data_IF_287452562866
#
_entry.id   IF_287452562866
#
_cell.length_a   1.000
_cell.length_b   1.000
_cell.length_c   1.000
_cell.angle_alpha   90.00
_cell.angle_beta   90.00
_cell.angle_gamma   90.00
#
_symmetry.space_group_name_H-M   'P 1'
#
loop_
_entity.id
_entity.type
_entity.pdbx_description
1 polymer ?
#
# COMPACT_ATOMS: atom_id res chain seq x y z
N UNK A 1 12.62 -24.63 28.46
CA UNK A 1 11.48 -24.03 27.53
C UNK A 1 12.34 -22.70 27.76
N UNK A 2 12.04 -21.95 26.28
CA UNK A 2 12.95 -20.44 26.53
C UNK A 2 11.75 -19.84 26.60
N UNK A 3 12.69 -17.96 26.60
CA UNK A 3 11.09 -17.18 27.43
C UNK A 3 9.66 -17.05 26.09
N UNK A 4 8.93 -16.97 26.30
CA UNK A 4 8.10 -16.64 25.49
C UNK A 4 7.75 -15.55 25.71
N UNK A 5 7.56 -15.11 23.76
CA UNK A 5 7.57 -13.71 23.57
C UNK A 5 6.28 -12.99 24.06
N UNK A 6 6.18 -11.92 24.07
CA UNK A 6 4.47 -11.46 24.32
C UNK A 6 3.74 -11.76 23.39
N UNK A 7 2.81 -11.88 23.49
CA UNK A 7 1.48 -11.88 22.35
C UNK A 7 0.07 -10.34 22.77
N UNK A 8 0.04 -9.43 21.95
CA UNK A 8 -1.44 -8.72 22.42
C UNK A 8 -2.38 -9.21 21.44
N UNK A 9 -3.31 -9.57 22.30
CA UNK A 9 -4.89 -10.28 21.44
C UNK A 9 -5.53 -9.23 22.39
N UNK A 10 -6.67 -8.45 21.65
CA UNK A 10 -7.69 -7.85 21.67
C UNK A 10 -8.48 -8.48 20.54
N UNK A 11 -8.89 -9.43 20.51
CA UNK A 11 -9.95 -9.71 19.37
C UNK A 11 -11.44 -9.84 20.11
N UNK A 12 -12.38 -9.47 19.49
CA UNK A 12 -14.12 -9.02 20.01
C UNK A 12 -14.29 -11.11 20.29
N UNK A 13 -15.00 -10.49 21.43
CA UNK A 13 -15.68 -11.69 21.70
C UNK A 13 -17.00 -12.40 20.49
N UNK A 14 -16.63 -13.94 20.79
CA UNK A 14 -17.77 -14.64 19.19
C UNK A 14 -18.78 -14.20 20.14
N UNK A 15 -20.37 -14.04 19.07
CA UNK A 15 -21.07 -14.57 20.26
C UNK A 15 -21.85 -15.71 19.81
N UNK A 16 -22.20 -15.46 21.05
CA UNK A 16 -22.85 -16.81 21.98
C UNK A 16 -23.80 -17.45 20.93
N UNK A 17 -24.39 -18.78 21.19
CA UNK A 17 -25.41 -19.47 20.77
C UNK A 17 -26.83 -18.90 21.12
N UNK A 18 -27.52 -18.01 21.23
CA UNK A 18 -28.54 -17.09 21.68
C UNK A 18 -29.02 -16.03 20.49
N UNK A 19 -30.25 -15.84 20.50
CA UNK A 19 -30.50 -14.70 18.39
C UNK A 19 -29.82 -13.62 19.32
N UNK A 20 -29.58 -13.24 20.67
CA UNK A 20 -29.50 -11.59 20.78
C UNK A 20 -28.42 -11.39 20.95
N UNK A 21 -27.09 -12.45 20.73
CA UNK A 21 -25.71 -12.37 21.03
C UNK A 21 -25.07 -11.90 19.66
N UNK A 22 -24.47 -10.56 19.82
CA UNK A 22 -23.76 -10.33 18.72
C UNK A 22 -22.04 -10.11 19.02
N UNK A 23 -21.60 -10.51 17.95
CA UNK A 23 -19.89 -10.39 18.26
C UNK A 23 -19.64 -9.37 18.86
N UNK A 24 -18.38 -8.78 19.31
CA UNK A 24 -17.99 -8.14 19.76
C UNK A 24 -16.91 -7.74 18.77
N UNK A 25 -16.49 -6.48 18.91
CA UNK A 25 -15.53 -5.34 18.21
C UNK A 25 -14.09 -6.00 18.42
N UNK A 26 -12.99 -5.87 17.55
CA UNK A 26 -11.44 -5.89 17.92
C UNK A 26 -11.58 -4.53 19.03
N UNK A 27 -11.01 -4.88 19.55
CA UNK A 27 -10.63 -3.42 20.89
C UNK A 27 -9.51 -2.40 19.76
N UNK A 28 -9.20 -1.11 20.69
CA UNK A 28 -7.69 -0.07 20.59
C UNK A 28 -6.69 -0.81 21.27
N UNK A 29 -5.98 -0.61 20.65
CA UNK A 29 -4.03 -0.74 20.64
C UNK A 29 -4.09 0.23 20.57
N UNK A 30 -3.06 1.23 21.20
CA UNK A 30 -2.42 1.80 21.30
C UNK A 30 -0.59 1.38 21.89
N UNK A 31 0.23 1.80 21.28
CA UNK A 31 1.60 1.91 21.86
C UNK A 31 2.38 3.21 21.30
N UNK A 32 2.77 3.78 23.04
CA UNK A 32 3.67 4.73 22.26
C UNK A 32 4.96 4.25 23.11
N UNK A 33 5.97 4.31 21.91
CA UNK A 33 7.54 3.13 22.46
C UNK A 33 8.58 4.52 21.91
N UNK A 34 8.73 4.73 23.50
CA UNK A 34 9.37 6.10 23.60
C UNK A 34 11.43 5.56 23.35
N UNK A 35 11.90 4.77 23.80
CA UNK A 35 12.93 3.92 23.39
C UNK A 35 14.29 3.64 22.40
N UNK A 36 14.30 2.55 21.90
CA UNK A 36 15.36 1.98 21.08
C UNK A 36 14.68 1.52 19.71
N UNK A 37 12.91 1.40 19.93
CA UNK A 37 12.11 0.71 18.82
C UNK A 37 11.16 -0.70 18.92
N UNK A 38 10.39 -0.52 18.28
CA UNK A 38 9.80 -1.77 18.62
C UNK A 38 9.98 -3.44 17.18
N UNK A 39 10.14 -4.21 17.43
CA UNK A 39 10.30 -5.36 17.00
C UNK A 39 8.97 -6.27 16.71
N UNK A 40 8.02 -6.68 16.03
CA UNK A 40 7.01 -7.69 15.75
C UNK A 40 7.20 -8.68 15.12
N UNK A 41 8.22 -10.15 15.60
CA UNK A 41 9.03 -11.17 15.10
C UNK A 41 9.02 -12.03 16.26
N UNK A 42 9.32 -13.45 15.62
CA UNK A 42 9.64 -14.75 15.92
C UNK A 42 10.75 -14.44 17.37
N UNK A 43 11.62 -13.55 17.29
CA UNK A 43 12.52 -12.93 18.22
C UNK A 43 12.70 -11.57 18.63
N UNK A 44 11.54 -10.73 18.56
CA UNK A 44 11.26 -9.46 18.51
C UNK A 44 10.64 -9.40 20.32
N UNK A 45 10.23 -8.09 20.18
CA UNK A 45 9.48 -7.80 21.37
C UNK A 45 8.27 -8.09 21.17
N UNK A 46 7.91 -8.44 20.49
CA UNK A 46 6.07 -9.13 20.37
C UNK A 46 6.31 -10.00 19.26
N UNK A 47 5.65 -10.87 19.59
CA UNK A 47 5.21 -11.77 18.71
C UNK A 47 3.93 -11.87 17.89
N UNK A 48 3.50 -11.23 18.27
CA UNK A 48 2.32 -10.72 17.05
C UNK A 48 1.21 -9.86 18.07
N UNK A 49 0.44 -8.54 17.23
CA UNK A 49 -0.51 -8.27 17.17
C UNK A 49 -1.68 -8.59 16.46
N UNK A 50 -2.78 -9.01 17.29
CA UNK A 50 -4.43 -9.22 16.76
C UNK A 50 -5.53 -8.35 17.31
N UNK A 51 -6.18 -7.46 16.43
CA UNK A 51 -7.15 -6.92 17.28
C UNK A 51 -8.58 -7.09 16.30
N UNK A 52 -8.48 -8.45 16.02
CA UNK A 52 -9.95 -8.73 15.13
C UNK A 52 -11.46 -8.97 15.25
N UNK A 53 -12.17 -8.67 14.96
CA UNK A 53 -13.94 -9.08 14.95
C UNK A 53 -14.29 -10.06 15.83
N UNK A 54 -15.23 -10.35 16.60
CA UNK A 54 -15.42 -11.50 16.61
C UNK A 54 -16.14 -12.28 16.04
N UNK A 55 -16.33 -13.70 16.39
CA UNK A 55 -17.18 -14.62 15.31
C UNK A 55 -18.48 -14.61 15.15
N UNK A 56 -19.11 -15.08 14.63
CA UNK A 56 -20.72 -15.24 14.07
C UNK A 56 -21.28 -16.09 15.47
N UNK A 57 -22.85 -15.97 15.37
CA UNK A 57 -23.72 -16.63 16.08
C UNK A 57 -24.02 -17.95 15.24
N UNK A 58 -24.21 -18.70 15.16
CA UNK A 58 -24.60 -20.21 15.04
C UNK A 58 -26.52 -20.40 15.27
N UNK A 59 -27.04 -19.30 15.89
CA UNK A 59 -28.38 -19.81 16.53
C UNK A 59 -29.38 -18.00 15.67
N UNK A 60 -28.33 -17.01 15.44
CA UNK A 60 -28.55 -15.76 15.20
C UNK A 60 -28.73 -15.28 13.88
N UNK A 61 -28.90 -13.86 13.81
CA UNK A 61 -28.43 -13.00 12.84
C UNK A 61 -26.47 -13.38 12.55
N UNK A 62 -26.17 -14.27 11.83
CA UNK A 62 -25.08 -14.64 11.08
C UNK A 62 -24.36 -13.18 10.77
N UNK A 63 -23.05 -12.90 11.76
CA UNK A 63 -22.63 -12.09 12.06
C UNK A 63 -20.85 -11.87 11.98
N UNK A 64 -20.07 -10.97 12.04
CA UNK A 64 -18.55 -10.90 12.24
C UNK A 64 -18.27 -9.28 12.36
N UNK A 65 -17.84 -9.29 13.77
CA UNK A 65 -17.52 -8.43 14.29
C UNK A 65 -16.71 -7.02 13.78
N UNK A 66 -16.49 -6.06 14.14
CA UNK A 66 -15.55 -5.02 13.23
C UNK A 66 -14.02 -5.58 13.48
N UNK A 67 -13.30 -5.33 12.52
CA UNK A 67 -11.71 -5.26 13.06
C UNK A 67 -11.45 -4.01 13.68
N UNK A 68 -10.59 -4.21 14.61
CA UNK A 68 -10.05 -2.85 15.74
C UNK A 68 -9.02 -2.11 15.15
N UNK A 69 -8.79 -1.56 15.76
CA UNK A 69 -7.61 -0.36 15.72
C UNK A 69 -6.11 -0.79 16.26
N UNK A 70 -5.47 -0.86 15.82
CA UNK A 70 -3.95 -0.63 16.01
C UNK A 70 -3.25 0.35 15.65
N UNK A 71 -2.99 1.08 16.45
CA UNK A 71 -1.64 2.39 16.99
C UNK A 71 -0.75 2.63 17.15
N UNK A 72 0.80 2.35 16.38
CA UNK A 72 2.06 2.10 17.14
C UNK A 72 2.80 3.61 16.53
N UNK A 73 3.34 4.25 17.81
CA UNK A 73 4.30 5.20 17.43
C UNK A 73 5.55 5.53 18.61
N UNK A 74 6.39 4.71 17.81
CA UNK A 74 7.77 4.72 18.07
C UNK A 74 8.96 6.09 18.24
N UNK A 75 10.14 6.38 18.90
CA UNK A 75 10.93 7.35 18.16
C UNK A 75 11.91 6.47 17.86
N UNK A 76 11.96 5.31 17.90
CA UNK A 76 12.84 4.05 17.09
C UNK A 76 11.96 3.68 15.95
N UNK A 77 12.69 3.06 15.35
CA UNK A 77 12.58 2.21 14.46
C UNK A 77 11.64 0.90 14.33
N UNK A 78 10.29 0.65 13.64
CA UNK A 78 9.09 -0.31 13.73
C UNK A 78 9.25 -1.23 12.55
N UNK A 79 9.97 -2.35 13.42
CA UNK A 79 10.17 -3.86 12.68
C UNK A 79 8.89 -4.46 12.49
N UNK A 80 8.29 -4.95 11.32
CA UNK A 80 7.01 -5.88 11.41
C UNK A 80 7.73 -7.60 10.31
N UNK A 81 8.32 -8.12 11.43
CA UNK A 81 8.81 -9.93 10.96
C UNK A 81 7.52 -10.92 11.56
N UNK A 82 6.92 -10.25 11.63
CA UNK A 82 5.26 -11.04 11.79
C UNK A 82 3.79 -10.51 11.59
N UNK A 83 3.28 -11.14 11.67
CA UNK A 83 1.51 -10.82 10.98
C UNK A 83 1.21 -9.57 11.80
N UNK A 84 0.29 -8.83 11.33
CA UNK A 84 -0.77 -7.71 12.07
C UNK A 84 -1.96 -7.76 11.43
N UNK A 85 -2.70 -8.54 12.67
CA UNK A 85 -4.68 -8.50 12.18
C UNK A 85 -5.35 -7.73 12.68
N UNK A 86 -6.01 -6.67 11.91
CA UNK A 86 -6.96 -6.07 12.33
C UNK A 86 -8.60 -5.76 11.89
N UNK A 87 -8.42 -6.90 11.23
CA UNK A 87 -9.50 -7.39 10.10
C UNK A 87 -11.10 -8.03 11.14
N UNK A 88 -12.53 -7.62 10.19
CA UNK A 88 -13.51 -8.24 10.06
C UNK A 88 -13.52 -9.52 11.09
N UNK A 89 -14.48 -9.84 11.84
CA UNK A 89 -14.57 -11.63 12.38
C UNK A 89 -15.41 -12.37 11.36
N UNK A 90 -15.39 -13.56 11.54
CA UNK A 90 -15.75 -14.90 10.88
C UNK A 90 -17.27 -14.68 10.07
N UNK A 91 -17.69 -14.91 9.10
CA UNK A 91 -19.00 -15.56 9.06
C UNK A 91 -19.16 -16.87 8.56
N UNK A 92 -20.37 -17.39 8.42
CA UNK A 92 -20.59 -18.44 8.36
C UNK A 92 -21.34 -18.76 7.11
N UNK A 93 -21.72 -18.12 6.37
CA UNK A 93 -22.56 -18.07 5.30
C UNK A 93 -21.60 -17.43 4.33
N UNK A 94 -21.31 -18.24 3.01
CA UNK A 94 -20.03 -17.97 2.19
C UNK A 94 -20.33 -17.02 1.12
N UNK A 95 -21.76 -16.68 1.12
CA UNK A 95 -22.47 -15.60 0.05
C UNK A 95 -22.12 -14.23 0.75
N UNK A 96 -21.81 -14.26 2.00
CA UNK A 96 -22.10 -13.09 2.98
C UNK A 96 -20.87 -12.29 3.08
N UNK A 97 -20.66 -10.96 3.08
CA UNK A 97 -19.97 -10.00 3.83
C UNK A 97 -20.34 -9.25 5.54
N UNK A 98 -19.55 -9.23 6.52
CA UNK A 98 -19.81 -8.88 7.42
C UNK A 98 -19.12 -7.87 8.42
N UNK A 99 -18.99 -7.12 9.27
CA UNK A 99 -18.09 -6.14 9.85
C UNK A 99 -16.89 -5.18 8.89
N UNK A 100 -16.77 -4.22 9.68
CA UNK A 100 -15.83 -3.31 9.16
C UNK A 100 -14.22 -4.00 9.00
N UNK A 101 -13.39 -3.77 7.97
CA UNK A 101 -12.20 -3.43 8.00
C UNK A 101 -11.85 -2.79 9.43
N UNK A 102 -10.41 -3.30 9.77
CA UNK A 102 -9.95 -2.37 10.91
C UNK A 102 -8.69 -1.03 10.36
N UNK A 103 -8.28 -0.97 11.53
CA UNK A 103 -7.28 0.36 11.24
C UNK A 103 -5.85 -0.23 11.42
N UNK A 104 -4.56 -0.16 11.07
CA UNK A 104 -3.07 -0.37 11.33
C UNK A 104 -2.36 0.89 10.86
N UNK A 105 -1.96 1.52 11.57
CA UNK A 105 -1.44 2.75 11.97
C UNK A 105 0.26 3.02 12.47
N UNK A 106 1.18 2.40 11.77
CA UNK A 106 2.39 2.52 12.21
C UNK A 106 3.42 4.06 12.27
N UNK A 107 3.67 4.84 12.82
CA UNK A 107 4.54 5.96 12.78
C UNK A 107 5.47 5.85 13.65
N UNK A 108 6.80 5.94 13.13
CA UNK A 108 8.47 6.21 13.31
C UNK A 108 8.60 7.99 13.10
N UNK A 109 8.77 8.18 14.46
CA UNK A 109 8.72 9.60 14.50
C UNK A 109 10.16 10.31 13.55
N UNK A 110 11.34 9.75 13.79
CA UNK A 110 12.67 9.84 13.49
C UNK A 110 13.71 8.93 13.04
N UNK A 111 12.76 7.50 12.56
CA UNK A 111 13.47 6.55 12.15
C UNK A 111 12.65 5.56 11.15
N UNK A 112 13.03 4.25 11.04
CA UNK A 112 12.67 3.42 9.92
C UNK A 112 11.61 2.66 10.45
N UNK A 113 10.01 2.37 9.05
CA UNK A 113 9.59 1.45 9.26
C UNK A 113 9.67 0.17 8.16
N UNK A 114 10.29 -0.67 8.84
CA UNK A 114 10.13 -2.02 8.07
C UNK A 114 9.16 -3.22 7.80
N UNK A 115 9.03 -3.25 6.85
CA UNK A 115 7.87 -4.34 6.60
C UNK A 115 8.09 -5.94 6.04
N UNK A 116 8.43 -6.99 6.34
CA UNK A 116 9.26 -7.92 6.04
C UNK A 116 8.01 -9.14 6.25
N UNK A 117 6.87 -8.77 6.86
CA UNK A 117 5.49 -9.71 7.03
C UNK A 117 4.69 -9.28 6.54
N UNK A 118 3.40 -9.77 6.85
CA UNK A 118 2.12 -9.05 6.54
C UNK A 118 1.20 -7.93 7.51
N UNK A 119 0.83 -7.00 7.07
CA UNK A 119 -0.32 -6.31 7.88
C UNK A 119 -1.35 -6.51 6.88
N UNK A 120 -2.96 -7.32 7.94
CA UNK A 120 -3.74 -6.77 7.05
C UNK A 120 -5.23 -6.39 8.09
N UNK A 121 -5.70 -5.71 7.55
CA UNK A 121 -7.01 -4.64 7.75
C UNK A 121 -7.81 -5.16 7.55
N UNK A 122 -8.63 -5.87 6.64
CA UNK A 122 -9.72 -6.34 6.18
C UNK A 122 -9.49 -7.34 5.20
N UNK A 123 -10.65 -8.66 4.95
CA UNK A 123 -10.30 -9.93 4.19
C UNK A 123 -11.67 -9.95 3.58
N UNK A 124 -10.97 -10.74 2.38
CA UNK A 124 -12.20 -11.46 1.57
C UNK A 124 -11.53 -12.65 0.90
N UNK A 125 -11.82 -13.48 2.46
CA UNK A 125 -11.70 -14.69 2.13
C UNK A 125 -12.61 -15.47 1.12
N UNK A 126 -12.10 -16.51 -0.41
CA UNK A 126 -13.23 -17.05 -0.61
C UNK A 126 -14.49 -17.73 -0.76
N UNK A 127 -15.34 -17.45 -0.82
CA UNK A 127 -16.82 -18.12 -0.67
C UNK A 127 -17.07 -19.23 -1.09
N UNK A 128 -16.85 -20.14 0.33
CA UNK A 128 -16.80 -21.48 0.31
C UNK A 128 -17.95 -21.87 1.57
N UNK A 129 -18.22 -23.09 1.81
CA UNK A 129 -19.36 -23.26 3.04
C UNK A 129 -18.95 -23.60 4.33
N UNK A 130 -17.91 -22.73 4.59
CA UNK A 130 -17.30 -22.85 5.93
C UNK A 130 -17.10 -21.57 6.46
N UNK A 131 -16.96 -21.04 8.13
CA UNK A 131 -16.49 -20.07 8.49
C UNK A 131 -15.18 -19.35 7.51
N UNK A 132 -15.69 -18.11 6.89
CA UNK A 132 -14.88 -17.36 7.00
C UNK A 132 -14.47 -15.95 6.81
N UNK A 133 -13.66 -15.20 7.15
CA UNK A 133 -13.10 -13.16 6.96
C UNK A 133 -13.60 -12.89 5.61
N UNK A 134 -14.97 -12.04 5.96
CA UNK A 134 -15.27 -11.47 4.19
C UNK A 134 -15.64 -10.03 4.95
N UNK A 135 -14.75 -9.50 4.69
CA UNK A 135 -15.07 -7.62 5.34
C UNK A 135 -16.01 -6.91 4.33
N UNK A 136 -17.07 -6.30 5.34
CA UNK A 136 -18.35 -5.34 4.10
C UNK A 136 -17.61 -4.19 3.82
N UNK A 137 -16.58 -3.78 4.23
CA UNK A 137 -16.43 -2.65 4.22
C UNK A 137 -14.35 -2.40 4.25
N UNK A 138 -13.58 -1.98 3.23
CA UNK A 138 -12.24 -2.18 3.32
C UNK A 138 -11.31 -1.94 4.48
N UNK A 139 -10.19 -1.75 4.81
CA UNK A 139 -9.40 -1.66 6.30
C UNK A 139 -8.49 -0.29 5.97
N UNK A 140 -7.79 0.12 6.47
CA UNK A 140 -7.22 1.34 6.72
C UNK A 140 -5.61 0.47 6.79
N UNK A 141 -4.50 0.54 6.19
CA UNK A 141 -3.23 0.53 6.85
C UNK A 141 -2.24 1.97 6.31
N UNK A 142 -1.59 2.36 7.40
CA UNK A 142 -0.52 3.79 7.23
C UNK A 142 0.70 3.43 7.69
N UNK A 143 1.71 3.84 6.99
CA UNK A 143 2.83 3.81 7.52
C UNK A 143 3.34 5.32 7.36
N UNK A 144 4.01 5.84 8.30
CA UNK A 144 4.79 6.91 8.27
C UNK A 144 6.19 7.28 8.73
N UNK A 145 7.25 7.65 8.29
CA UNK A 145 8.59 7.58 8.74
C UNK A 145 9.10 9.29 8.74
N UNK A 146 9.65 9.40 9.94
CA UNK A 146 10.58 11.13 9.74
C UNK A 146 11.56 10.95 9.49
N UNK A 147 12.47 9.87 9.09
CA UNK A 147 13.42 9.45 9.21
C UNK A 147 14.38 10.28 8.88
N UNK A 148 15.63 11.46 9.02
CA UNK A 148 15.84 12.54 8.07
C UNK A 148 16.45 11.67 6.49
N UNK A 149 17.46 10.63 6.52
CA UNK A 149 18.40 10.06 5.47
C UNK A 149 18.19 8.50 5.36
N UNK A 150 18.73 8.12 3.95
CA UNK A 150 18.55 6.79 4.42
C UNK A 150 16.89 6.30 4.02
N UNK A 151 16.91 4.53 4.14
CA UNK A 151 15.37 4.00 4.53
C UNK A 151 15.14 4.45 5.04
N UNK A 152 13.85 5.36 5.41
CA UNK A 152 13.03 5.63 6.06
C UNK A 152 11.54 4.79 5.73
N UNK A 153 11.09 4.30 4.59
CA UNK A 153 10.01 3.08 4.98
C UNK A 153 10.92 1.96 3.52
N UNK A 154 10.67 0.65 4.56
CA UNK A 154 11.52 -0.83 3.30
C UNK A 154 10.06 -1.70 3.64
N UNK A 155 9.06 -1.96 2.82
CA UNK A 155 8.47 -2.63 2.57
C UNK A 155 8.82 -3.98 1.66
N UNK A 156 9.46 -5.18 2.04
CA UNK A 156 10.42 -6.09 1.78
C UNK A 156 9.44 -6.91 0.61
N UNK A 157 10.57 -7.20 -0.65
CA UNK A 157 9.46 -8.75 -1.34
C UNK A 157 8.60 -9.60 -0.57
N UNK A 158 8.64 -9.86 0.76
CA UNK A 158 7.61 -10.69 1.71
C UNK A 158 6.78 -10.03 1.88
N UNK A 159 6.66 -8.57 2.07
CA UNK A 159 6.10 -8.10 2.91
C UNK A 159 4.75 -7.42 1.94
N UNK A 160 3.39 -7.71 3.00
CA UNK A 160 1.84 -7.75 2.24
C UNK A 160 1.63 -6.30 2.81
N UNK A 161 0.55 -5.23 2.51
CA UNK A 161 -0.54 -4.55 2.80
C UNK A 161 -1.87 -4.94 1.84
N UNK A 162 -2.00 -5.92 3.12
CA UNK A 162 -3.69 -6.31 2.54
C UNK A 162 -4.95 -5.39 3.81
N UNK A 163 -5.71 -4.52 2.40
CA UNK A 163 -6.84 -4.27 2.89
C UNK A 163 -7.67 -4.42 1.71
N UNK A 164 -8.22 -5.73 1.71
CA UNK A 164 -8.72 -6.42 0.65
C UNK A 164 -10.32 -6.23 0.78
N UNK A 165 -11.02 -6.28 0.08
CA UNK A 165 -12.43 -6.23 -0.39
C UNK A 165 -12.69 -7.48 -1.23
N UNK A 166 -13.72 -8.11 -0.65
CA UNK A 166 -14.79 -8.62 -1.60
C UNK A 166 -15.26 -7.92 -2.73
N UNK A 167 -15.78 -8.34 -4.02
CA UNK A 167 -16.43 -8.17 -5.11
C UNK A 167 -17.53 -7.52 -4.89
N UNK A 168 -18.34 -8.69 -3.68
CA UNK A 168 -20.15 -8.74 -3.36
C UNK A 168 -20.03 -7.77 -2.25
N UNK A 169 -19.22 -7.33 -1.55
CA UNK A 169 -18.88 -6.27 0.01
C UNK A 169 -19.55 -4.91 -0.53
N UNK A 170 -20.59 -4.31 0.24
CA UNK A 170 -21.29 -2.83 0.23
C UNK A 170 -20.38 -1.78 0.08
N UNK A 171 -19.66 -2.14 0.81
CA UNK A 171 -19.14 -0.34 1.38
C UNK A 171 -17.75 0.01 1.28
N UNK A 172 -17.34 1.36 1.01
CA UNK A 172 -15.99 1.42 0.26
C UNK A 172 -15.02 0.54 0.63
N UNK A 173 -13.76 0.47 -0.99
CA UNK A 173 -12.86 -0.16 -0.48
C UNK A 173 -12.14 0.39 0.03
N UNK A 174 -10.96 -0.47 0.40
CA UNK A 174 -9.46 -0.39 1.21
C UNK A 174 -8.49 0.59 0.95
N UNK A 175 -8.10 1.23 1.98
CA UNK A 175 -6.89 2.06 2.08
C UNK A 175 -5.53 1.95 2.66
N UNK A 176 -4.58 1.96 1.51
CA UNK A 176 -3.04 2.10 1.57
C UNK A 176 -2.42 3.24 1.73
N UNK A 177 -1.99 3.92 2.73
CA UNK A 177 -0.71 5.04 2.62
C UNK A 177 0.81 4.70 3.40
N UNK A 178 1.35 5.36 2.75
CA UNK A 178 2.79 5.20 2.47
C UNK A 178 3.31 6.99 3.05
N UNK A 179 4.08 7.01 4.11
CA UNK A 179 4.36 8.26 4.08
C UNK A 179 5.95 8.86 4.56
N UNK A 180 6.54 9.55 3.87
CA UNK A 180 8.42 9.42 4.15
C UNK A 180 8.56 10.69 4.04
N UNK A 181 9.02 11.56 5.03
CA UNK A 181 8.95 12.90 5.19
C UNK A 181 10.25 13.49 5.66
N UNK A 182 11.79 12.56 5.49
CA UNK A 182 12.89 13.36 5.80
C UNK A 182 13.74 13.78 4.91
N UNK A 183 14.23 15.05 4.55
CA UNK A 183 14.62 15.88 3.70
C UNK A 183 15.94 14.96 2.06
N UNK A 184 16.33 13.72 2.56
CA UNK A 184 17.17 13.02 1.88
C UNK A 184 16.97 11.71 2.11
N UNK A 185 15.88 11.22 2.50
CA UNK A 185 15.04 9.90 3.01
C UNK A 185 14.75 8.78 1.34
N UNK A 186 14.80 7.95 1.28
CA UNK A 186 13.84 6.81 0.45
C UNK A 186 12.61 5.47 1.18
N UNK A 187 11.62 5.85 0.37
CA UNK A 187 10.50 4.87 0.69
C UNK A 187 11.32 4.12 -0.72
N UNK A 188 11.36 2.22 0.04
CA UNK A 188 11.65 1.38 -0.94
C UNK A 188 10.17 0.03 -0.73
N UNK A 189 9.51 0.24 -1.87
CA UNK A 189 8.07 -0.45 -1.83
C UNK A 189 8.29 -1.73 -3.01
N UNK A 190 8.43 -2.79 -2.43
CA UNK A 190 8.97 -4.15 -2.77
C UNK A 190 7.62 -5.19 -2.15
N UNK A 191 7.38 -6.22 -3.10
CA UNK A 191 6.02 -6.92 -2.20
C UNK A 191 4.73 -6.34 -2.48
N UNK A 192 3.34 -7.01 -2.04
CA UNK A 192 2.51 -6.90 -2.18
C UNK A 192 1.37 -5.87 -1.20
N UNK A 193 1.12 -5.07 -2.16
CA UNK A 193 0.06 -3.74 -1.80
C UNK A 193 -1.25 -4.03 -2.66
N UNK A 194 -2.60 -4.27 -1.83
CA UNK A 194 -3.57 -4.57 -2.05
C UNK A 194 -4.64 -3.81 -1.26
N UNK A 195 -5.53 -2.44 -1.97
CA UNK A 195 -6.26 -1.96 -1.82
C UNK A 195 -7.60 -2.09 -2.49
N UNK A 196 -8.50 -3.31 -2.36
CA UNK A 196 -9.36 -3.56 -3.54
C UNK A 196 -10.53 -2.66 -3.41
N UNK A 197 -11.03 -2.22 -4.14
CA UNK A 197 -11.93 -0.52 -4.93
C UNK A 197 -11.52 0.27 -4.18
N UNK A 198 -10.38 0.66 -3.75
CA UNK A 198 -10.37 2.02 -3.20
C UNK A 198 -8.58 2.55 -3.59
N UNK A 199 -7.52 2.34 -2.45
CA UNK A 199 -6.32 4.08 -2.74
C UNK A 199 -5.35 3.18 -2.09
N UNK A 200 -4.25 3.35 -3.23
CA UNK A 200 -2.67 3.17 -2.71
C UNK A 200 -2.32 4.64 -2.95
N UNK A 201 -1.91 5.21 -1.73
CA UNK A 201 -1.11 6.18 -2.05
C UNK A 201 0.44 6.73 -0.89
N UNK A 202 1.21 6.49 -1.92
CA UNK A 202 2.53 6.35 -1.42
C UNK A 202 3.48 8.10 -1.97
N UNK A 203 3.94 8.63 -1.06
CA UNK A 203 4.23 9.94 -0.89
C UNK A 203 5.76 9.95 -0.35
N UNK A 204 6.72 11.27 -0.85
CA UNK A 204 7.44 11.48 -0.11
C UNK A 204 7.87 12.87 -0.31
N UNK A 205 7.82 13.82 1.11
CA UNK A 205 7.75 14.64 1.01
C UNK A 205 8.82 15.71 1.46
N UNK A 206 10.40 14.95 1.47
CA UNK A 206 11.58 15.60 2.08
C UNK A 206 12.39 16.66 0.09
N UNK A 207 12.87 17.42 0.00
CA UNK A 207 13.41 17.79 -0.22
C UNK A 207 14.00 16.37 -1.61
N UNK A 208 14.84 16.62 -1.16
CA UNK A 208 15.94 15.24 -2.22
C UNK A 208 15.22 13.88 -2.19
N UNK A 209 13.49 13.73 -2.08
CA UNK A 209 13.21 12.52 -1.72
C UNK A 209 13.40 11.72 -2.44
N UNK A 210 13.30 10.15 -2.18
CA UNK A 210 13.00 8.79 -3.57
C UNK A 210 12.13 8.22 -2.56
N UNK A 211 11.90 7.68 -3.81
CA UNK A 211 10.76 6.53 -3.81
C UNK A 211 11.07 5.70 -4.63
N UNK A 212 11.32 4.15 -4.65
CA UNK A 212 11.61 3.31 -5.21
C UNK A 212 10.49 2.16 -5.56
N UNK A 213 9.92 1.73 -6.13
CA UNK A 213 8.73 0.75 -6.61
C UNK A 213 9.20 -0.56 -7.32
N UNK A 214 9.65 -1.25 -6.75
CA UNK A 214 10.54 -2.67 -6.87
C UNK A 214 11.93 -1.88 -6.98
N UNK A 215 12.67 -2.76 -7.93
CA UNK A 215 14.29 -2.86 -7.77
C UNK A 215 14.33 -3.32 -9.35
N UNK A 216 15.61 -2.94 -10.13
CA UNK A 216 16.28 -3.62 -11.30
C UNK A 216 16.60 -4.88 -11.63
N UNK A 217 16.42 -5.79 -9.88
CA UNK A 217 16.51 -7.49 -9.74
C UNK A 217 15.23 -7.93 -9.84
N UNK A 218 15.05 -9.00 -10.62
CA UNK A 218 14.04 -9.95 -10.55
C UNK A 218 12.99 -10.51 -9.32
N UNK A 219 13.99 -10.23 -8.21
CA UNK A 219 13.41 -10.64 -6.47
C UNK A 219 12.68 -9.26 -5.82
N UNK A 220 13.12 -8.35 -6.67
CA UNK A 220 12.98 -6.75 -6.16
C UNK A 220 11.78 -6.42 -6.95
N UNK A 221 10.58 -7.10 -7.07
CA UNK A 221 9.02 -6.74 -7.77
C UNK A 221 8.01 -5.96 -6.64
N UNK A 222 7.14 -4.62 -7.28
CA UNK A 222 6.13 -4.38 -6.73
C UNK A 222 5.09 -5.39 -7.59
N UNK A 223 4.25 -5.95 -6.62
CA UNK A 223 2.78 -6.05 -7.14
C UNK A 223 1.37 -5.09 -6.21
N UNK A 224 1.04 -4.12 -7.17
CA UNK A 224 0.47 -3.29 -6.25
C UNK A 224 -1.05 -3.35 -7.27
N UNK A 225 -2.16 -3.22 -6.36
CA UNK A 225 -3.48 -3.33 -7.21
C UNK A 225 -4.59 -2.50 -5.90
N UNK A 226 -5.36 -2.05 -6.82
CA UNK A 226 -6.15 -1.06 -5.99
C UNK A 226 -7.31 -0.01 -7.19
N UNK A 227 -7.96 0.34 -6.84
CA UNK A 227 -8.83 1.17 -8.07
C UNK A 227 -7.72 2.38 -8.29
N UNK A 228 -7.37 2.83 -7.75
CA UNK A 228 -6.65 3.80 -7.40
C UNK A 228 -5.07 4.04 -6.81
N UNK A 229 -4.49 4.19 -7.65
CA UNK A 229 -2.77 4.20 -7.24
C UNK A 229 -2.40 5.27 -7.53
N UNK A 230 -1.76 6.45 -5.79
CA UNK A 230 -1.28 7.76 -6.44
C UNK A 230 0.69 7.11 -6.07
N UNK A 231 1.32 7.36 -6.53
CA UNK A 231 2.52 7.62 -6.22
C UNK A 231 3.28 9.16 -6.34
N UNK A 232 4.26 9.66 -5.20
CA UNK A 232 4.65 11.30 -5.62
C UNK A 232 5.76 11.57 -5.02
N UNK A 233 6.91 11.54 -5.22
CA UNK A 233 8.17 12.01 -4.73
C UNK A 233 8.20 13.60 -5.07
N UNK A 234 7.64 14.79 -4.10
CA UNK A 234 7.19 15.83 -4.02
C UNK A 234 8.45 16.70 -4.03
N UNK A 235 9.33 16.88 -3.49
CA UNK A 235 10.86 17.59 -3.14
C UNK A 235 11.03 18.01 -4.82
N UNK A 236 11.80 19.35 -4.65
CA UNK A 236 12.31 19.95 -5.27
C UNK A 236 13.45 19.02 -6.76
N UNK A 237 14.04 17.95 -5.96
CA UNK A 237 14.95 17.19 -5.86
C UNK A 237 14.60 15.74 -6.10
N UNK A 238 13.03 15.58 -6.09
CA UNK A 238 12.30 14.52 -5.75
C UNK A 238 12.39 13.15 -6.90
N UNK A 239 13.20 12.06 -6.46
CA UNK A 239 13.28 11.05 -7.27
C UNK A 239 12.26 9.24 -7.20
N UNK A 240 11.46 9.47 -8.05
CA UNK A 240 10.77 8.56 -8.10
C UNK A 240 11.09 7.46 -9.47
N UNK A 241 11.80 6.52 -8.76
CA UNK A 241 11.71 5.45 -9.56
C UNK A 241 11.33 3.46 -9.30
N UNK A 242 11.22 3.28 -10.68
CA UNK A 242 10.29 2.01 -11.14
C UNK A 242 10.57 1.08 -11.87
N UNK A 243 10.98 0.16 -11.19
CA UNK A 243 11.86 -1.49 -11.47
C UNK A 243 10.31 -2.02 -11.79
N UNK A 244 11.17 -3.57 -11.44
CA UNK A 244 10.14 -4.44 -11.71
C UNK A 244 8.62 -4.84 -11.35
N UNK A 245 7.65 -5.25 -12.00
CA UNK A 245 6.25 -4.99 -11.13
C UNK A 245 5.08 -4.99 -12.04
N UNK A 246 3.87 -4.74 -11.33
CA UNK A 246 2.80 -4.50 -11.95
C UNK A 246 2.63 -3.30 -11.21
N UNK A 247 1.58 -2.53 -11.46
CA UNK A 247 1.27 -1.25 -10.81
C UNK A 247 -0.21 -1.45 -11.89
N UNK A 248 -1.39 -1.89 -11.09
CA UNK A 248 -2.91 -1.86 -11.75
C UNK A 248 -3.57 -1.52 -11.22
N UNK A 249 -4.53 -0.68 -11.91
CA UNK A 249 -5.81 0.24 -11.46
C UNK A 249 -6.81 0.59 -12.37
N UNK A 250 -8.39 0.80 -11.75
CA UNK A 250 -9.31 0.17 -12.41
C UNK A 250 -9.52 1.67 -13.07
N UNK A 251 -9.45 2.75 -11.91
CA UNK A 251 -9.59 3.70 -12.40
C UNK A 251 -8.56 4.81 -12.57
N UNK A 252 -7.78 4.92 -12.20
CA UNK A 252 -6.25 5.86 -12.46
C UNK A 252 -5.37 5.58 -11.18
N UNK A 253 -3.82 5.95 -12.45
CA UNK A 253 -2.65 5.19 -11.97
C UNK A 253 -1.65 6.72 -12.22
N UNK A 254 -1.37 7.36 -10.88
CA UNK A 254 -0.44 8.55 -10.71
C UNK A 254 1.08 8.50 -10.56
N UNK A 255 1.99 8.57 -11.66
CA UNK A 255 3.35 8.55 -11.14
C UNK A 255 3.59 9.98 -11.14
N UNK A 256 3.93 10.43 -10.07
CA UNK A 256 4.93 12.45 -9.89
C UNK A 256 5.86 12.64 -9.31
N UNK A 257 7.00 13.35 -10.14
CA UNK A 257 8.20 14.20 -9.02
C UNK A 257 7.96 15.35 -10.05
N UNK A 258 6.90 16.73 -9.68
CA UNK A 258 6.47 17.32 -10.31
C UNK A 258 8.00 18.53 -9.93
N UNK A 259 8.67 18.30 -9.68
CA UNK A 259 9.79 19.21 -8.55
C UNK A 259 10.76 20.00 -9.82
N UNK A 260 11.20 20.87 -9.70
CA UNK A 260 11.33 21.39 -10.44
C UNK A 260 12.55 20.83 -11.25
N UNK A 261 14.03 19.80 -10.28
CA UNK A 261 14.65 19.02 -10.90
C UNK A 261 14.33 17.27 -10.47
N UNK A 262 12.66 16.84 -10.66
CA UNK A 262 12.21 15.91 -10.22
C UNK A 262 12.01 15.25 -11.86
N UNK A 263 12.55 13.68 -10.94
CA UNK A 263 12.52 12.69 -11.95
C UNK A 263 11.94 11.44 -11.95
N UNK A 264 10.87 11.05 -12.64
CA UNK A 264 10.85 9.75 -13.46
C UNK A 264 11.52 8.87 -13.51
N UNK A 265 11.92 7.44 -13.28
CA UNK A 265 12.94 6.83 -13.35
C UNK A 265 12.58 5.25 -13.89
N UNK A 266 12.20 5.02 -15.02
CA UNK A 266 12.17 3.58 -15.16
C UNK A 266 13.35 2.34 -15.69
N UNK A 267 13.38 1.77 -14.67
CA UNK A 267 15.23 1.24 -14.53
C UNK A 267 14.93 -0.04 -14.92
N UNK A 268 13.64 -0.58 -14.87
CA UNK A 268 13.33 -2.27 -15.30
C UNK A 268 11.83 -2.55 -16.31
N UNK A 269 11.82 -3.31 -16.62
CA UNK A 269 10.37 -3.76 -17.29
C UNK A 269 9.18 -4.02 -16.05
N UNK A 270 8.16 -2.91 -16.38
CA UNK A 270 7.07 -2.95 -15.16
C UNK A 270 5.67 -3.13 -16.36
N UNK A 271 4.70 -3.14 -16.02
CA UNK A 271 3.28 -3.72 -16.40
C UNK A 271 2.58 -2.32 -15.47
N UNK A 272 2.30 -0.87 -16.33
CA UNK A 272 1.09 -0.23 -15.64
C UNK A 272 -0.42 -0.42 -16.29
N UNK A 273 -0.85 -1.70 -15.60
CA UNK A 273 -2.13 -2.89 -15.74
C UNK A 273 -3.26 -1.83 -15.64
N UNK A 274 -4.18 -2.62 -15.90
CA UNK A 274 -5.95 -2.09 -15.94
C UNK A 274 -6.44 -1.30 -17.14
N UNK A 275 -7.67 -1.09 -16.92
CA UNK A 275 -7.87 0.17 -17.98
C UNK A 275 -7.93 1.55 -17.62
N UNK A 276 -7.26 1.75 -16.51
CA UNK A 276 -7.19 2.95 -15.65
C UNK A 276 -6.61 3.76 -16.41
N UNK A 277 -6.91 5.17 -16.79
CA UNK A 277 -6.23 6.55 -16.97
C UNK A 277 -4.99 6.76 -16.52
N UNK A 278 -3.75 6.49 -16.99
CA UNK A 278 -1.94 6.32 -16.69
C UNK A 278 -1.58 7.70 -16.92
N UNK A 279 -0.82 8.27 -15.73
CA UNK A 279 -0.24 9.92 -15.86
C UNK A 279 1.01 9.73 -15.11
N UNK A 280 1.97 10.20 -15.57
CA UNK A 280 3.18 10.23 -15.66
C UNK A 280 3.55 11.59 -16.01
N UNK A 281 4.43 12.19 -14.81
CA UNK A 281 4.41 13.98 -14.46
C UNK A 281 5.86 13.59 -13.72
N UNK A 282 6.67 14.65 -14.73
CA UNK A 282 8.05 14.97 -13.98
C UNK A 282 9.06 15.70 -14.64
N UNK A 283 9.91 16.43 -14.37
CA UNK A 283 10.57 17.73 -14.85
C UNK A 283 11.19 17.15 -15.77
N UNK A 284 11.65 15.62 -15.75
CA UNK A 284 12.84 14.44 -16.54
C UNK A 284 11.93 13.17 -16.36
N UNK A 285 11.45 12.70 -17.66
CA UNK A 285 11.05 10.99 -17.35
C UNK A 285 12.11 10.29 -18.25
N UNK A 286 12.66 9.20 -17.92
CA UNK A 286 13.69 8.70 -18.23
C UNK A 286 12.99 7.08 -18.49
N UNK A 287 13.23 6.37 -19.92
CA UNK A 287 13.08 5.29 -19.77
C UNK A 287 14.20 4.32 -20.14
N UNK A 288 14.83 3.40 -19.60
CA UNK A 288 16.17 3.21 -19.44
C UNK A 288 16.88 2.20 -21.22
N UNK A 289 17.84 2.04 -20.83
CA UNK A 289 18.57 1.53 -22.39
C UNK A 289 17.66 0.11 -22.31
N UNK A 290 16.83 -0.44 -23.55
CA UNK A 290 15.95 -1.59 -23.35
C UNK A 290 15.58 -1.68 -21.95
N UNK A 291 14.78 -0.85 -21.62
CA UNK A 291 13.40 -1.23 -20.67
C UNK A 291 11.94 -0.72 -21.89
N UNK A 292 11.38 -1.64 -20.95
CA UNK A 292 9.82 -1.45 -21.72
C UNK A 292 8.77 -1.58 -20.89
N UNK A 293 8.28 -0.26 -20.77
CA UNK A 293 7.30 0.29 -19.72
C UNK A 293 5.59 0.15 -21.13
N UNK A 294 5.43 -1.32 -20.19
CA UNK A 294 3.95 -1.86 -20.89
C UNK A 294 2.44 -1.13 -19.88
N UNK A 295 2.29 -0.26 -21.13
CA UNK A 295 0.70 0.24 -20.60
C UNK A 295 -0.35 -0.56 -21.06
N UNK A 296 -0.95 -1.47 -19.98
CA UNK A 296 -1.97 -2.25 -20.62
C UNK A 296 -3.20 -1.41 -20.45
N UNK A 297 -4.37 -2.66 -20.63
CA UNK A 297 -5.90 -1.71 -21.36
C UNK A 297 -5.86 -1.31 -22.88
N UNK A 298 -6.66 -0.70 -22.84
CA UNK A 298 -6.76 0.58 -24.65
C UNK A 298 -6.47 1.36 -24.44
N UNK A 299 -5.81 2.41 -23.64
CA UNK A 299 -5.76 3.75 -23.48
C UNK A 299 -4.29 4.18 -23.17
N UNK A 300 -3.74 4.69 -23.95
CA UNK A 300 -2.41 4.92 -24.05
C UNK A 300 -1.96 6.13 -22.81
N UNK A 301 -0.86 6.05 -22.17
CA UNK A 301 -0.48 6.89 -21.13
C UNK A 301 0.05 8.23 -21.77
N UNK A 302 -0.29 9.02 -20.85
CA UNK A 302 -0.37 10.82 -20.52
C UNK A 302 1.02 10.89 -20.19
N UNK A 303 2.11 11.37 -20.59
CA UNK A 303 3.22 12.04 -20.29
C UNK A 303 3.25 13.25 -20.28
N UNK A 304 3.72 14.20 -18.97
CA UNK A 304 3.85 15.38 -18.57
C UNK A 304 5.31 15.78 -18.28
N UNK A 305 6.02 16.04 -19.66
CA UNK A 305 7.58 16.49 -18.80
C UNK A 305 8.10 17.77 -19.98
N UNK A 306 8.94 18.27 -19.27
CA UNK A 306 10.27 19.16 -19.91
C UNK A 306 11.17 18.37 -20.69
N UNK A 307 11.90 16.90 -20.58
CA UNK A 307 12.17 16.46 -20.68
C UNK A 307 12.35 14.69 -21.06
N UNK A 308 11.54 14.06 -21.85
CA UNK A 308 11.33 13.28 -22.58
C UNK A 308 12.36 11.98 -22.83
N UNK A 309 13.05 11.17 -22.31
CA UNK A 309 14.10 10.96 -22.14
C UNK A 309 14.08 9.40 -22.53
N UNK A 310 13.87 9.21 -23.51
CA UNK A 310 13.46 7.86 -24.24
C UNK A 310 12.62 7.25 -25.41
N UNK A 311 12.92 6.24 -26.17
CA UNK A 311 12.44 6.19 -27.55
C UNK A 311 10.90 6.43 -28.24
N UNK A 312 10.23 6.92 -29.39
CA UNK A 312 9.23 6.55 -29.43
C UNK A 312 8.37 7.54 -28.98
N UNK A 313 7.12 7.83 -29.21
CA UNK A 313 5.96 8.71 -28.70
C UNK A 313 6.17 9.84 -28.18
N UNK A 314 7.05 10.64 -28.92
CA UNK A 314 7.44 11.60 -28.82
C UNK A 314 8.38 12.10 -27.99
N UNK A 315 9.20 11.11 -27.54
CA UNK A 315 10.64 11.14 -27.04
C UNK A 315 11.82 11.63 -27.78
N UNK A 316 12.74 11.76 -26.89
CA UNK A 316 13.89 12.95 -27.55
C UNK A 316 14.79 11.78 -28.47
N UNK A 317 15.00 10.42 -28.37
CA UNK A 317 15.95 9.45 -28.48
C UNK A 317 17.41 9.11 -27.61
N UNK A 318 17.42 10.11 -26.56
CA UNK A 318 18.86 10.12 -25.57
C UNK A 318 18.96 8.85 -25.32
N UNK A 319 17.98 7.81 -25.18
CA UNK A 319 17.66 6.60 -24.32
C UNK A 319 17.13 5.60 -25.62
N UNK A 320 17.03 4.35 -25.47
CA UNK A 320 16.77 3.34 -25.98
C UNK A 320 15.44 2.63 -25.71
N UNK A 321 14.99 2.84 -23.95
CA UNK A 321 13.61 2.83 -23.57
C UNK A 321 12.22 3.25 -24.19
N UNK A 322 11.43 2.46 -24.21
CA UNK A 322 10.32 2.46 -25.14
C UNK A 322 8.97 2.44 -23.73
N UNK A 323 7.64 3.01 -24.48
CA UNK A 323 6.51 2.37 -24.20
C UNK A 323 5.90 1.35 -24.94
N UNK A 324 5.60 0.66 -24.11
CA UNK A 324 4.95 -0.86 -24.65
C UNK A 324 3.38 -0.67 -25.00
N UNK A 325 2.92 -1.92 -25.16
CA UNK A 325 0.85 -2.33 -25.11
C UNK A 325 0.57 -0.92 -25.76
N UNK A 326 -0.69 -0.46 -25.11
CA UNK A 326 -1.05 0.70 -25.56
C UNK A 326 -0.55 2.05 -26.14
N UNK A 327 0.62 2.05 -25.83
CA UNK A 327 1.75 3.15 -25.99
C UNK A 327 2.07 4.08 -24.93
N UNK A 328 1.98 5.38 -25.54
CA UNK A 328 2.00 6.78 -24.79
C UNK A 328 1.65 7.96 -25.79
N UNK A 329 0.68 8.67 -25.22
CA UNK A 329 0.32 9.72 -26.22
C UNK A 329 2.08 10.62 -26.47
N UNK A 330 2.30 11.91 -27.11
CA UNK A 330 3.43 12.81 -27.53
C UNK A 330 3.09 13.33 -25.79
N UNK A 331 4.38 13.95 -25.50
CA UNK A 331 4.64 14.43 -24.24
C UNK A 331 4.24 15.85 -23.81
N UNK A 332 3.45 16.16 -23.39
CA UNK A 332 2.72 17.79 -22.73
C UNK A 332 3.65 18.19 -21.73
N UNK A 333 3.58 20.05 -21.67
CA UNK A 333 4.28 20.50 -21.01
C UNK A 333 4.25 20.17 -19.16
N UNK A 334 4.92 20.31 -18.53
CA UNK A 334 4.84 19.54 -16.96
C UNK A 334 3.62 20.35 -16.68
N UNK A 335 3.41 21.67 -16.17
CA UNK A 335 2.66 22.74 -16.01
C UNK A 335 1.28 22.37 -16.24
N UNK A 336 0.63 21.52 -17.51
CA UNK A 336 -0.40 20.89 -17.92
C UNK A 336 -0.83 19.79 -17.31
N UNK A 337 0.19 19.05 -16.55
CA UNK A 337 -0.01 17.74 -15.21
C UNK A 337 -1.47 18.61 -14.65
N UNK A 338 -2.49 17.34 -14.59
CA UNK A 338 -3.28 16.91 -13.48
C UNK A 338 -3.12 17.25 -12.21
N UNK A 339 -3.48 17.87 -11.52
CA UNK A 339 -3.63 18.09 -10.11
C UNK A 339 -3.45 16.58 -9.44
N UNK A 340 -2.36 16.35 -8.34
CA UNK A 340 -2.51 15.60 -7.60
C UNK A 340 -3.42 16.03 -6.51
N UNK A 341 -4.32 15.09 -6.01
CA UNK A 341 -5.25 15.20 -4.78
C UNK A 341 -4.23 15.34 -3.40
N UNK A 342 -4.86 16.00 -2.29
CA UNK A 342 -4.56 15.68 -1.17
C UNK A 342 -4.09 14.07 -0.26
N UNK A 343 -3.34 13.97 0.29
CA UNK A 343 -2.95 13.24 0.87
C UNK A 343 -4.25 12.13 1.41
N UNK A 344 -4.41 11.03 0.80
CA UNK A 344 -5.29 9.76 1.35
C UNK A 344 -6.78 10.78 0.95
N UNK A 345 -7.11 11.62 0.50
CA UNK A 345 -8.26 11.64 -0.45
C UNK A 345 -8.75 10.85 -1.23
N UNK A 346 -10.59 10.40 -0.77
CA UNK A 346 -11.05 9.65 -1.73
C UNK A 346 -11.17 10.31 -2.91
N UNK A 347 -11.42 9.86 -4.26
CA UNK A 347 -12.40 10.01 -5.09
C UNK A 347 -14.17 10.29 -4.41
#
# INVERSE_FOLDING_TARGET
MGPRIPTINTNGTSAFSNPNSNPGSGGRITLNILGAGLTVGPLGDLSSITSNGGNFNFGGAYGGGNGGTINITAAGPITIDSPIEATSGRVLDGTRTAGNGGAIALNSLNDAVAINSRLQASSADPAITTARRRSANGGNITLKSGKPSGVAINISNTGELLSLLDAAAPGPGGKVTILATGATSSARVNGTLRADRGTIDIRHTGDAGQINLGGPGASDAIDAQGDVIKVAALGNNGVLTIGNGLLSTDTTLKLYSPGSNGTVNFVADVTLGGASTKIIAGNTVNIFNGVVVTIGGSHSASVFTNNANYSGFGGNGSRTGTFGGAGANNPLPLNQAPPLDVPGAKL
#
